data_IF_499597323889
#
_entry.id   IF_499597323889
#
_cell.length_a   1.000
_cell.length_b   1.000
_cell.length_c   1.000
_cell.angle_alpha   90.00
_cell.angle_beta   90.00
_cell.angle_gamma   90.00
#
_symmetry.space_group_name_H-M   'P 1'
#
loop_
_entity.id
_entity.type
_entity.pdbx_description
1 polymer ?
#
# COMPACT_ATOMS: atom_id res chain seq x y z
N UNK A 1 -22.87 -15.72 4.23
CA UNK A 1 -21.91 -14.33 4.11
C UNK A 1 -20.89 -14.99 3.46
N UNK A 2 -20.65 -14.36 2.14
CA UNK A 2 -19.32 -14.32 1.49
C UNK A 2 -18.35 -13.56 1.89
N UNK A 3 -17.47 -13.57 2.51
CA UNK A 3 -16.40 -12.53 2.94
C UNK A 3 -15.94 -12.54 1.14
N UNK A 4 -15.46 -11.00 1.00
CA UNK A 4 -15.42 -10.64 -0.12
C UNK A 4 -13.66 -11.11 -0.60
N UNK A 5 -13.89 -12.27 -1.56
CA UNK A 5 -12.51 -12.60 -1.30
C UNK A 5 -11.79 -11.67 -2.05
N UNK A 6 -10.73 -11.18 -0.65
CA UNK A 6 -9.82 -9.94 -1.49
C UNK A 6 -8.77 -10.45 -2.64
N UNK A 7 -9.33 -10.57 -3.88
CA UNK A 7 -8.40 -11.85 -4.76
C UNK A 7 -7.08 -10.39 -5.00
N UNK A 8 -6.37 -10.95 -4.13
CA UNK A 8 -5.15 -9.95 -3.97
C UNK A 8 -4.05 -10.37 -5.51
N UNK A 9 -3.50 -9.18 -5.93
CA UNK A 9 -2.93 -9.40 -7.18
C UNK A 9 -1.88 -10.23 -7.58
N UNK A 10 -1.55 -10.75 -7.92
CA UNK A 10 -0.49 -11.71 -8.63
C UNK A 10 0.77 -11.55 -8.37
N UNK A 11 0.96 -10.25 -9.35
CA UNK A 11 1.67 -9.42 -9.62
C UNK A 11 1.45 -7.78 -9.07
N UNK A 12 2.95 -7.02 -8.82
CA UNK A 12 2.78 -5.82 -8.82
C UNK A 12 2.54 -5.61 -7.36
N UNK A 13 2.73 -4.14 -6.96
CA UNK A 13 2.80 -3.28 -5.85
C UNK A 13 1.07 -3.02 -5.83
N UNK A 14 0.65 -2.99 -4.38
CA UNK A 14 -0.33 -1.89 -4.17
C UNK A 14 -0.42 -1.55 -3.12
N UNK A 15 -0.91 -0.14 -2.95
CA UNK A 15 -1.00 0.71 -1.87
C UNK A 15 -2.35 0.62 -1.27
N UNK A 16 -2.25 0.28 -0.07
CA UNK A 16 -3.08 0.07 1.27
C UNK A 16 -2.76 0.92 2.01
N UNK A 17 -4.22 1.52 2.79
CA UNK A 17 -4.52 3.21 3.42
C UNK A 17 -5.84 2.30 4.29
N UNK A 18 -5.33 2.20 5.83
CA UNK A 18 -5.66 2.07 6.71
C UNK A 18 -6.45 0.45 6.65
N UNK A 19 -5.61 -0.12 6.27
CA UNK A 19 -6.15 -1.83 5.97
C UNK A 19 -6.69 -1.80 4.24
N UNK A 20 -7.49 -0.61 3.60
CA UNK A 20 -7.76 -1.00 2.83
C UNK A 20 -7.01 -0.76 1.38
N UNK A 21 -7.08 -1.13 0.51
CA UNK A 21 -6.27 -1.56 -1.01
C UNK A 21 -6.85 -0.53 -1.63
N UNK A 22 -6.65 0.48 -2.07
CA UNK A 22 -6.37 1.89 -2.69
C UNK A 22 -6.45 1.18 -4.66
N UNK A 23 -4.94 1.52 -4.83
CA UNK A 23 -4.50 1.76 -6.00
C UNK A 23 -3.49 0.66 -6.14
N UNK A 24 -2.90 -0.27 -7.23
CA UNK A 24 -2.46 -0.74 -7.81
C UNK A 24 -1.00 -0.02 -8.67
N UNK A 25 0.08 -0.46 -8.66
CA UNK A 25 1.17 -0.08 -9.35
C UNK A 25 2.06 -1.34 -9.93
N UNK A 26 2.49 -1.26 -11.28
CA UNK A 26 3.40 -2.01 -11.85
C UNK A 26 4.72 -1.79 -10.96
N UNK A 27 4.87 -1.07 -10.25
CA UNK A 27 6.49 -0.70 -10.01
C UNK A 27 6.32 0.09 -9.10
N UNK A 28 7.43 0.16 -7.87
CA UNK A 28 7.74 -0.27 -6.66
C UNK A 28 7.76 1.63 -6.16
N UNK A 29 8.21 2.36 -7.00
CA UNK A 29 8.74 3.60 -7.18
C UNK A 29 7.60 4.73 -7.06
N UNK A 30 6.39 3.93 -7.85
CA UNK A 30 5.35 4.68 -7.98
C UNK A 30 4.29 4.39 -6.68
N UNK A 31 4.36 3.18 -6.24
CA UNK A 31 3.36 3.13 -5.03
C UNK A 31 4.20 3.21 -4.02
N UNK A 32 5.63 4.12 -3.81
CA UNK A 32 6.34 4.52 -2.66
C UNK A 32 6.11 5.73 -2.70
N UNK A 33 6.24 6.61 -3.77
CA UNK A 33 5.87 8.07 -4.14
C UNK A 33 4.67 8.44 -3.83
N UNK A 34 3.76 7.35 -4.35
CA UNK A 34 2.54 7.66 -3.59
C UNK A 34 2.07 7.73 -2.40
N UNK A 35 2.65 6.65 -1.45
CA UNK A 35 2.66 6.45 -0.18
C UNK A 35 3.02 7.33 0.88
N UNK A 36 4.41 7.73 0.42
CA UNK A 36 4.68 9.05 0.58
C UNK A 36 4.11 10.58 0.94
N UNK A 37 4.01 10.69 -0.34
CA UNK A 37 2.95 11.57 -0.05
C UNK A 37 1.59 11.66 0.18
N UNK A 38 0.83 10.50 0.41
CA UNK A 38 -0.69 10.65 1.00
C UNK A 38 0.09 10.60 2.92
N UNK A 39 1.04 10.08 3.24
CA UNK A 39 1.28 9.70 4.71
C UNK A 39 2.10 11.43 4.93
N UNK A 40 2.15 12.25 4.07
CA UNK A 40 2.68 13.70 4.55
C UNK A 40 1.81 14.59 4.86
N UNK A 41 0.14 14.32 3.67
CA UNK A 41 -0.54 14.72 3.51
C UNK A 41 -1.84 14.61 4.46
N UNK A 42 -1.63 13.44 5.18
CA UNK A 42 -2.49 12.53 6.45
C UNK A 42 -1.60 11.83 7.39
N UNK A 43 -0.58 12.10 8.44
CA UNK A 43 0.35 11.42 9.36
C UNK A 43 -0.57 10.29 9.69
N UNK A 44 -1.94 10.68 10.22
CA UNK A 44 -2.94 9.82 11.03
C UNK A 44 -3.12 8.61 10.35
N UNK A 45 -2.98 8.47 8.95
CA UNK A 45 -3.27 6.98 8.12
C UNK A 45 -2.71 6.50 8.14
N UNK A 46 -2.46 5.14 8.51
CA UNK A 46 -1.81 3.64 8.52
C UNK A 46 -1.31 3.83 7.05
N UNK A 47 -0.17 3.91 6.22
CA UNK A 47 0.22 3.51 4.34
C UNK A 47 0.80 2.29 5.07
N UNK A 48 0.56 1.34 3.79
CA UNK A 48 1.45 0.28 3.61
C UNK A 48 1.35 -0.17 2.05
N UNK A 49 2.76 -0.80 1.34
CA UNK A 49 2.29 -1.35 0.24
C UNK A 49 2.51 -3.23 -0.10
N UNK A 50 1.64 -3.24 -0.16
CA UNK A 50 1.48 -4.54 -0.54
C UNK A 50 2.51 -4.94 -1.67
N UNK A 51 3.44 -5.79 -1.68
CA UNK A 51 4.02 -6.65 -2.84
C UNK A 51 3.60 -7.32 -3.01
N UNK A 52 2.25 -7.82 -3.86
CA UNK A 52 1.86 -9.59 -4.41
C UNK A 52 2.82 -10.31 -4.69
N UNK A 53 4.38 -10.31 -5.03
CA UNK A 53 4.95 -11.21 -5.26
C UNK A 53 5.48 -12.06 -4.50
N UNK A 54 5.59 -11.06 -3.44
CA UNK A 54 6.43 -11.70 -1.86
C UNK A 54 4.91 -11.78 -0.74
N UNK A 55 3.83 -11.61 -1.29
CA UNK A 55 3.13 -11.46 -0.57
C UNK A 55 3.48 -11.06 1.06
N UNK A 56 4.10 -9.76 1.10
CA UNK A 56 4.47 -9.09 2.09
C UNK A 56 4.15 -7.68 1.94
N UNK A 57 3.54 -7.32 3.62
CA UNK A 57 3.28 -5.80 3.78
C UNK A 57 4.78 -4.87 3.80
N UNK A 58 4.68 -3.83 3.22
CA UNK A 58 5.69 -2.88 3.88
C UNK A 58 5.10 -1.77 4.03
N UNK A 59 5.52 -1.38 5.54
CA UNK A 59 4.84 -0.06 5.80
C UNK A 59 5.27 0.76 5.81
N UNK A 60 4.85 2.02 5.03
CA UNK A 60 5.80 3.47 4.49
C UNK A 60 5.71 4.64 5.74
N UNK A 61 6.91 4.13 6.20
CA UNK A 61 7.04 5.88 7.35
C UNK A 61 7.68 6.88 6.96
N UNK A 62 7.55 7.88 7.05
CA UNK A 62 7.93 9.33 6.72
C UNK A 62 9.19 8.78 7.48
N UNK A 63 10.57 9.49 7.44
CA UNK A 63 11.66 10.20 8.43
C UNK A 63 10.75 11.33 8.88
N UNK A 64 10.65 11.28 10.45
CA UNK A 64 10.32 12.08 11.20
C UNK A 64 11.76 13.12 11.07
N UNK A 65 11.54 14.29 10.20
CA UNK A 65 12.65 15.14 10.26
C UNK A 65 12.00 16.31 11.05
#
# INVERSE_FOLDING_TARGET
MVAPTRVLPAFGYVLEVDGQFKTKYASKDGAWSEAVALKRGRPMLQIRIYVALRKTREEVRLPLG
#
